data_IF_588762855978
#
_entry.id   IF_588762855978
#
_cell.length_a   1.000
_cell.length_b   1.000
_cell.length_c   1.000
_cell.angle_alpha   90.00
_cell.angle_beta   90.00
_cell.angle_gamma   90.00
#
_symmetry.space_group_name_H-M   'P 1'
#
loop_
_entity.id
_entity.type
_entity.pdbx_description
1 polymer ?
#
# COMPACT_ATOMS: atom_id res chain seq x y z
N UNK A 1 2.48 -30.00 7.45
CA UNK A 1 2.05 -30.61 5.98
C UNK A 1 2.70 -29.80 5.17
N UNK A 2 2.62 -29.92 3.83
CA UNK A 2 3.85 -29.35 2.87
C UNK A 2 2.95 -28.27 2.15
N UNK A 3 2.77 -27.03 2.76
CA UNK A 3 1.93 -25.99 2.15
C UNK A 3 2.36 -26.19 0.71
N UNK A 4 1.60 -25.21 -0.09
CA UNK A 4 1.95 -25.34 -1.24
C UNK A 4 2.48 -24.17 -1.23
N UNK A 5 3.28 -24.07 -2.80
CA UNK A 5 3.73 -22.49 -2.98
C UNK A 5 3.27 -21.51 -3.23
N UNK A 6 2.74 -20.12 -2.68
CA UNK A 6 2.22 -19.32 -2.72
C UNK A 6 2.94 -18.70 -3.73
N UNK A 7 2.28 -18.15 -4.99
CA UNK A 7 2.72 -17.37 -6.39
C UNK A 7 2.04 -15.43 -6.40
N UNK A 8 2.45 -15.24 -6.93
CA UNK A 8 2.11 -13.79 -7.47
C UNK A 8 0.78 -13.73 -7.62
N UNK A 9 -0.33 -14.99 -8.43
CA UNK A 9 -1.08 -15.25 -9.06
C UNK A 9 -1.98 -15.08 -7.82
N UNK A 10 -2.14 -16.15 -6.85
CA UNK A 10 -2.68 -16.07 -5.53
C UNK A 10 -3.13 -15.02 -5.27
N UNK A 11 -1.60 -14.10 -4.99
CA UNK A 11 -1.58 -12.98 -4.31
C UNK A 11 -2.79 -11.67 -5.43
N UNK A 12 -2.51 -11.70 -6.64
CA UNK A 12 -3.37 -11.40 -7.45
C UNK A 12 -4.88 -11.63 -7.26
N UNK A 13 -5.47 -12.75 -7.31
CA UNK A 13 -6.52 -13.53 -6.56
C UNK A 13 -7.02 -12.75 -5.48
N UNK A 14 -6.48 -12.79 -4.03
CA UNK A 14 -6.75 -12.06 -3.21
C UNK A 14 -7.08 -10.65 -3.17
N UNK A 15 -6.46 -9.78 -4.03
CA UNK A 15 -6.22 -8.87 -3.88
C UNK A 15 -7.38 -8.41 -4.92
N UNK A 16 -7.53 -9.14 -6.05
CA UNK A 16 -9.17 -8.88 -6.59
C UNK A 16 -9.82 -9.16 -6.15
N UNK A 17 -10.18 -9.69 -4.81
CA UNK A 17 -11.02 -10.37 -3.88
C UNK A 17 -11.72 -9.18 -2.98
N UNK A 18 -10.54 -8.67 -2.14
CA UNK A 18 -10.19 -7.98 -1.37
C UNK A 18 -11.28 -6.41 -2.05
N UNK A 19 -10.54 -6.08 -3.72
CA UNK A 19 -11.40 -4.93 -3.82
C UNK A 19 -12.77 -4.69 -4.54
N UNK A 20 -13.00 -6.24 -4.19
CA UNK A 20 -14.52 -6.46 -4.63
C UNK A 20 -15.49 -6.41 -3.99
N UNK A 21 -14.92 -7.14 -2.14
CA UNK A 21 -15.56 -6.56 -1.07
C UNK A 21 -15.06 -4.93 -0.87
N UNK A 22 -14.14 -4.64 -0.84
CA UNK A 22 -14.35 -2.82 -0.68
C UNK A 22 -15.16 -2.24 -1.79
N UNK A 23 -15.46 -2.59 -2.78
CA UNK A 23 -16.58 -1.99 -3.70
C UNK A 23 -18.02 -2.05 -3.09
N UNK A 24 -18.13 -3.29 -2.49
CA UNK A 24 -19.79 -3.54 -2.16
C UNK A 24 -19.63 -3.46 0.07
N UNK A 25 -20.71 -2.51 -0.24
CA UNK A 25 -20.83 -1.92 1.22
C UNK A 25 -21.51 -2.76 1.95
N UNK A 26 -22.33 -4.01 1.57
CA UNK A 26 -23.12 -4.93 2.33
C UNK A 26 -21.93 -5.76 2.60
N UNK A 27 -20.57 -5.56 2.47
CA UNK A 27 -19.66 -6.84 3.45
C UNK A 27 -19.14 -5.89 4.70
N UNK A 28 -19.31 -4.88 4.77
CA UNK A 28 -18.96 -3.84 6.22
C UNK A 28 -19.61 -4.54 7.13
N UNK A 29 -21.37 -4.76 6.87
CA UNK A 29 -22.49 -5.27 7.82
C UNK A 29 -21.82 -6.53 8.25
N UNK A 30 -20.95 -7.62 7.77
CA UNK A 30 -20.85 -8.93 8.77
C UNK A 30 -19.34 -9.11 9.54
N UNK A 31 -18.74 -7.41 8.69
CA UNK A 31 -17.68 -7.49 9.61
C UNK A 31 -17.82 -7.81 11.46
N UNK A 32 -17.21 -8.03 12.00
CA UNK A 32 -16.78 -8.04 13.80
C UNK A 32 -16.57 -6.76 14.24
N UNK A 33 -16.99 -6.21 14.96
CA UNK A 33 -16.56 -4.52 15.34
C UNK A 33 -15.21 -4.60 15.83
N UNK A 34 -14.05 -3.83 15.61
CA UNK A 34 -12.85 -3.89 15.60
C UNK A 34 -12.91 -3.47 16.97
N UNK A 35 -11.77 -4.33 17.63
CA UNK A 35 -11.13 -4.25 18.55
C UNK A 35 -10.61 -2.73 18.97
N UNK A 36 -11.07 -2.10 20.24
CA UNK A 36 -10.78 -0.68 20.34
C UNK A 36 -10.20 -0.70 21.89
N UNK A 37 -9.54 -0.64 22.17
CA UNK A 37 -8.18 -0.27 23.57
C UNK A 37 -7.72 1.25 23.80
N UNK A 38 -7.89 2.31 24.33
CA UNK A 38 -7.04 3.12 24.63
C UNK A 38 -5.79 3.19 24.90
N UNK A 39 -5.25 2.09 25.70
CA UNK A 39 -4.28 1.67 25.92
C UNK A 39 -3.27 1.61 24.08
N UNK A 40 -4.07 1.14 23.19
CA UNK A 40 -3.43 1.25 22.10
C UNK A 40 -3.26 1.71 21.10
N UNK A 41 -3.89 3.62 21.64
CA UNK A 41 -3.77 4.37 20.57
C UNK A 41 -2.33 5.19 20.75
N UNK A 42 -2.14 5.32 19.44
CA UNK A 42 -0.97 6.28 19.26
C UNK A 42 -0.58 7.55 18.17
N UNK A 43 -0.54 8.84 18.88
CA UNK A 43 -0.12 9.81 18.32
C UNK A 43 1.14 9.88 17.72
N UNK A 44 1.64 10.10 16.64
CA UNK A 44 3.06 10.37 15.63
C UNK A 44 3.23 12.07 15.38
N UNK A 45 3.25 12.50 15.82
CA UNK A 45 3.52 14.25 14.90
C UNK A 45 2.60 14.57 14.40
N UNK A 46 1.25 14.70 15.16
CA UNK A 46 -0.35 15.00 15.04
C UNK A 46 -0.90 14.33 13.88
N UNK A 47 -0.21 12.73 13.32
CA UNK A 47 -1.01 11.73 13.03
C UNK A 47 -1.65 10.57 14.10
N UNK A 48 -2.89 10.51 13.79
CA UNK A 48 -3.38 9.51 14.96
C UNK A 48 -3.65 8.43 14.36
N UNK A 49 -3.59 7.22 15.30
CA UNK A 49 -3.33 6.09 14.92
C UNK A 49 -4.40 5.28 16.19
N UNK A 50 -5.34 4.06 15.87
CA UNK A 50 -6.23 4.03 16.98
C UNK A 50 -5.44 2.45 17.70
N UNK A 51 -4.67 1.81 16.42
CA UNK A 51 -3.69 1.07 17.13
C UNK A 51 -2.33 0.93 16.57
N UNK A 52 -1.18 0.23 17.36
CA UNK A 52 -0.15 0.43 16.39
C UNK A 52 0.04 -0.28 15.36
N UNK A 53 -0.72 -1.05 14.54
CA UNK A 53 -0.39 -1.92 13.32
C UNK A 53 -1.10 -1.31 11.85
N UNK A 54 -0.25 -1.30 11.48
CA UNK A 54 -0.79 -0.88 10.28
C UNK A 54 -0.06 -1.84 8.59
N UNK A 55 -0.59 -1.82 8.02
CA UNK A 55 -0.40 -2.50 6.57
C UNK A 55 0.28 -1.87 6.04
N UNK A 56 1.70 -2.34 5.78
CA UNK A 56 3.45 -2.03 5.34
C UNK A 56 3.20 -1.97 3.80
N UNK A 57 4.12 -1.11 3.07
CA UNK A 57 4.08 -0.81 1.92
C UNK A 57 3.98 -1.97 0.89
N UNK A 58 3.77 -2.35 -0.59
CA UNK A 58 3.68 -3.36 -1.87
C UNK A 58 2.52 -3.99 -1.49
N UNK A 59 1.85 -4.46 -0.58
CA UNK A 59 0.85 -4.62 -0.53
C UNK A 59 -0.76 -4.14 -1.21
N UNK A 60 -0.79 -2.93 -0.87
CA UNK A 60 -1.74 -2.31 -1.95
C UNK A 60 -1.18 -1.06 -2.73
N UNK A 61 -0.58 -1.60 -3.48
CA UNK A 61 0.23 -0.61 -4.72
C UNK A 61 -1.02 0.31 -5.29
N UNK A 62 -2.12 0.03 -5.50
CA UNK A 62 -2.85 0.79 -6.01
C UNK A 62 -3.88 1.77 -5.30
N UNK A 63 -3.43 1.85 -4.05
CA UNK A 63 -4.34 2.91 -3.11
C UNK A 63 -6.27 2.39 -3.09
N UNK A 64 -6.49 0.99 -3.33
CA UNK A 64 -7.33 0.39 -3.74
C UNK A 64 -8.31 -0.53 -2.14
N UNK A 65 -7.42 -0.59 -1.20
CA UNK A 65 -8.13 -1.62 -0.55
C UNK A 65 -8.15 -1.13 1.23
N UNK A 66 -7.74 0.91 1.50
CA UNK A 66 -7.85 1.36 2.52
C UNK A 66 -8.66 0.91 3.52
N UNK A 67 -10.09 1.14 2.83
CA UNK A 67 -11.18 0.75 4.09
C UNK A 67 -11.43 -0.77 4.76
N UNK A 68 -11.07 -1.59 3.32
CA UNK A 68 -11.05 -3.19 4.02
C UNK A 68 -10.29 -3.37 4.86
N UNK A 69 -8.84 -2.99 4.74
CA UNK A 69 -8.30 -3.66 5.50
C UNK A 69 -8.13 -2.62 7.06
N UNK A 70 -8.97 -1.32 6.95
CA UNK A 70 -8.80 -0.64 8.21
C UNK A 70 -9.82 -1.34 8.74
N UNK A 71 -11.27 -1.84 8.49
CA UNK A 71 -11.98 -3.36 8.49
C UNK A 71 -11.69 -4.32 9.26
N UNK A 72 -10.42 -4.48 8.93
CA UNK A 72 -9.86 -6.31 9.47
C UNK A 72 -8.91 -5.60 10.79
N UNK A 73 -8.86 -4.19 10.96
CA UNK A 73 -8.16 -4.23 12.11
C UNK A 73 -7.14 -3.24 12.49
N UNK A 74 -6.31 -3.10 11.39
CA UNK A 74 -5.48 -1.92 10.84
C UNK A 74 -5.93 -0.81 11.16
N UNK A 75 -5.09 0.02 11.84
CA UNK A 75 -5.22 1.52 12.14
C UNK A 75 -4.99 2.53 10.79
N UNK A 76 -4.31 2.08 9.57
CA UNK A 76 -4.16 2.51 8.34
C UNK A 76 -3.20 1.31 7.36
N UNK A 77 -2.96 2.29 6.44
CA UNK A 77 -2.46 1.47 5.15
C UNK A 77 -1.24 2.21 4.64
N UNK A 78 0.28 1.66 4.28
CA UNK A 78 0.98 2.41 3.96
C UNK A 78 0.65 1.99 2.04
N UNK A 79 0.46 2.75 1.56
CA UNK A 79 0.11 2.46 -0.16
C UNK A 79 1.51 2.71 -0.73
N UNK A 80 1.50 1.72 -1.92
CA UNK A 80 2.69 2.30 -3.18
C UNK A 80 3.70 0.86 -2.87
N UNK A 81 4.91 1.28 -3.24
CA UNK A 81 5.57 2.25 -3.76
C UNK A 81 4.69 2.85 -4.58
N UNK A 82 4.65 3.95 -4.58
CA UNK A 82 3.82 4.99 -5.50
C UNK A 82 5.55 5.36 -6.42
N UNK A 83 5.06 5.51 -8.01
CA UNK A 83 6.17 6.14 -8.61
C UNK A 83 5.09 7.10 -9.31
N UNK A 84 6.12 8.11 -10.29
CA UNK A 84 5.36 9.16 -11.35
C UNK A 84 4.71 8.72 -12.04
N UNK A 85 5.85 7.78 -13.18
CA UNK A 85 4.97 6.99 -14.03
C UNK A 85 4.76 5.86 -13.78
N UNK A 86 3.77 5.30 -14.44
CA UNK A 86 3.67 3.51 -14.35
C UNK A 86 4.49 2.86 -14.61
N UNK A 87 5.18 1.61 -14.17
CA UNK A 87 5.83 0.76 -14.48
C UNK A 87 5.68 -0.64 -13.91
N UNK A 88 6.32 -1.35 -15.09
CA UNK A 88 5.44 -3.05 -15.15
C UNK A 88 6.18 -3.96 -13.94
N UNK A 89 7.59 -3.01 -13.55
CA UNK A 89 8.28 -4.27 -12.57
C UNK A 89 9.06 -5.01 -13.37
N UNK A 90 9.94 -5.85 -12.73
CA UNK A 90 10.70 -7.07 -13.21
C UNK A 90 9.64 -8.12 -13.60
N UNK A 91 10.12 -8.67 -14.64
CA UNK A 91 9.40 -9.94 -15.37
C UNK A 91 9.38 -10.64 -14.34
N UNK A 92 7.74 -12.08 -14.37
CA UNK A 92 7.06 -12.89 -13.92
C UNK A 92 8.19 -14.34 -13.72
N UNK A 93 8.13 -15.31 -12.64
CA UNK A 93 7.86 -15.13 -11.76
C UNK A 93 8.58 -14.21 -10.53
N UNK A 94 8.25 -13.36 -9.78
CA UNK A 94 8.67 -12.40 -8.61
C UNK A 94 8.34 -12.46 -7.47
N UNK A 95 7.58 -12.93 -7.01
CA UNK A 95 6.69 -13.79 -5.84
C UNK A 95 6.71 -14.70 -5.50
N UNK A 96 7.21 -15.14 -4.58
CA UNK A 96 7.35 -16.76 -3.47
C UNK A 96 7.02 -16.69 -2.56
N UNK A 97 6.00 -17.02 -1.50
CA UNK A 97 5.70 -17.60 -0.46
C UNK A 97 5.52 -19.07 0.73
N UNK A 98 5.92 -19.34 1.47
CA UNK A 98 6.53 -20.64 1.65
C UNK A 98 7.16 -20.76 3.10
N UNK A 99 6.35 -21.61 4.10
CA UNK A 99 6.34 -21.99 5.80
C UNK A 99 6.49 -20.56 6.49
N UNK A 100 5.61 -18.96 6.01
CA UNK A 100 5.53 -18.17 6.68
C UNK A 100 6.96 -17.23 6.27
N UNK A 101 7.68 -17.62 5.08
CA UNK A 101 8.17 -16.66 4.58
C UNK A 101 8.24 -16.41 3.14
N UNK A 102 8.73 -14.74 2.69
CA UNK A 102 8.12 -14.43 1.94
C UNK A 102 9.69 -14.11 0.77
N UNK A 103 9.79 -14.43 -0.57
CA UNK A 103 10.57 -14.04 -1.35
C UNK A 103 10.21 -13.11 -2.60
N UNK A 104 10.68 -11.48 -2.67
CA UNK A 104 9.46 -11.29 -3.85
C UNK A 104 11.16 -10.32 -4.55
N UNK A 105 10.86 -9.99 -5.68
CA UNK A 105 11.76 -9.27 -6.88
C UNK A 105 10.80 -8.47 -7.21
N UNK A 106 10.27 -7.79 -6.89
CA UNK A 106 8.93 -7.31 -7.69
C UNK A 106 9.64 -5.95 -8.33
N UNK A 107 10.68 -5.39 -8.40
CA UNK A 107 10.89 -4.00 -8.93
C UNK A 107 10.04 -2.94 -8.98
N UNK A 108 9.33 -2.62 -8.01
CA UNK A 108 9.00 -1.34 -7.78
C UNK A 108 7.69 -1.46 -9.43
N UNK A 109 6.76 -2.32 -9.48
CA UNK A 109 5.79 -2.58 -9.95
C UNK A 109 4.86 -1.68 -9.73
N UNK A 110 4.18 -0.28 -10.42
CA UNK A 110 3.70 0.51 -9.99
C UNK A 110 2.86 1.17 -11.11
N UNK A 111 1.01 1.90 -10.56
CA UNK A 111 0.62 2.18 -11.66
C UNK A 111 0.39 3.59 -12.03
N UNK A 112 1.67 4.24 -11.27
CA UNK A 112 1.70 5.97 -11.66
C UNK A 112 0.74 6.60 -10.59
N UNK A 113 1.52 7.86 -10.34
CA UNK A 113 0.54 8.68 -9.61
C UNK A 113 -0.77 8.83 -9.50
N UNK A 114 -1.08 9.44 -10.91
CA UNK A 114 -1.79 9.70 -11.09
C UNK A 114 -3.49 8.49 -11.08
N UNK A 115 -3.18 7.23 -11.48
CA UNK A 115 -3.84 6.25 -11.08
C UNK A 115 -3.94 6.39 -9.34
N UNK A 116 -2.93 6.46 -8.75
CA UNK A 116 -3.16 6.03 -7.05
C UNK A 116 -4.50 7.40 -6.56
N UNK A 117 -3.90 8.32 -7.16
CA UNK A 117 -4.33 9.95 -6.90
C UNK A 117 -6.16 9.46 -6.98
N UNK A 118 -6.36 9.07 -8.49
CA UNK A 118 -7.68 8.47 -8.72
C UNK A 118 -8.29 7.56 -7.73
N UNK A 119 -7.90 6.77 -7.39
CA UNK A 119 -8.44 5.98 -6.70
C UNK A 119 -8.47 6.33 -4.69
N UNK A 120 -7.25 6.60 -4.58
CA UNK A 120 -7.27 7.35 -3.12
C UNK A 120 -8.37 8.87 -3.19
N UNK A 121 -9.21 9.26 -4.13
CA UNK A 121 -9.97 10.33 -3.82
C UNK A 121 -11.34 10.06 -3.42
N UNK A 122 -11.99 8.38 -2.85
CA UNK A 122 -13.11 8.12 -2.73
C UNK A 122 -13.08 7.76 -1.06
N UNK A 123 -11.32 7.90 -0.64
CA UNK A 123 -11.05 7.91 0.89
C UNK A 123 -10.23 9.34 1.40
N UNK A 124 -10.59 10.28 0.78
CA UNK A 124 -10.50 11.97 0.77
C UNK A 124 -11.01 12.12 2.26
N UNK A 125 -12.23 11.70 2.74
CA UNK A 125 -12.66 12.51 3.73
C UNK A 125 -12.78 11.33 4.90
N UNK A 126 -12.33 10.31 4.85
CA UNK A 126 -12.24 9.33 5.99
C UNK A 126 -11.62 9.94 6.82
N UNK A 127 -11.15 9.56 8.08
CA UNK A 127 -10.31 9.48 9.57
C UNK A 127 -9.71 8.43 9.38
N UNK A 128 -9.21 7.74 8.16
CA UNK A 128 -8.53 6.72 8.12
C UNK A 128 -6.94 6.90 7.65
N UNK A 129 -6.05 6.94 8.55
CA UNK A 129 -4.39 6.95 8.28
C UNK A 129 -4.11 6.56 6.60
N UNK A 130 -3.74 6.77 5.88
CA UNK A 130 -2.81 6.46 5.20
C UNK A 130 -1.01 7.12 4.48
N UNK A 131 -0.40 6.31 5.04
CA UNK A 131 0.90 6.28 4.59
C UNK A 131 0.82 6.37 3.04
N UNK A 132 2.36 6.97 2.01
CA UNK A 132 2.26 6.40 0.69
C UNK A 132 3.82 6.51 0.77
N UNK A 133 4.16 5.24 0.31
CA UNK A 133 5.33 4.91 0.20
C UNK A 133 5.58 4.77 -1.00
N UNK A 134 7.26 6.13 -1.61
CA UNK A 134 7.46 7.14 -2.56
C UNK A 134 8.59 6.22 -3.08
N UNK A 135 8.95 5.48 -4.39
CA UNK A 135 9.93 5.50 -5.06
C UNK A 135 10.34 6.00 -5.97
N UNK A 136 11.54 5.49 -7.03
CA UNK A 136 11.80 6.52 -8.10
C UNK A 136 11.66 5.11 -9.29
N UNK A 137 11.32 5.97 -10.91
CA UNK A 137 11.21 5.36 -11.57
C UNK A 137 12.58 4.99 -11.73
N UNK A 138 13.03 3.47 -12.71
CA UNK A 138 14.19 3.02 -12.98
C UNK A 138 15.02 3.68 -13.80
N UNK A 139 14.24 4.39 -14.92
CA UNK A 139 15.24 5.63 -15.59
C UNK A 139 15.33 6.95 -14.99
N UNK A 140 15.29 7.14 -13.57
CA UNK A 140 15.53 8.12 -12.59
C UNK A 140 16.78 7.94 -12.25
N UNK A 141 17.50 9.05 -12.44
CA UNK A 141 18.68 9.03 -11.80
C UNK A 141 18.57 9.30 -10.23
N UNK A 142 19.70 9.17 -9.32
CA UNK A 142 19.42 9.47 -7.99
C UNK A 142 20.14 11.25 -8.08
N UNK A 143 20.25 11.48 -8.74
CA UNK A 143 20.12 12.91 -9.00
C UNK A 143 18.96 13.93 -9.14
N UNK A 144 17.95 13.05 -9.98
CA UNK A 144 17.03 13.89 -10.42
C UNK A 144 15.72 13.04 -9.39
N UNK A 145 15.76 11.97 -8.74
CA UNK A 145 14.94 11.48 -7.57
C UNK A 145 14.42 12.22 -6.50
N UNK A 146 15.05 13.36 -5.99
CA UNK A 146 14.55 14.18 -5.44
C UNK A 146 13.22 15.02 -5.69
N UNK A 147 13.83 15.30 -7.28
CA UNK A 147 12.36 15.76 -7.99
C UNK A 147 11.11 15.12 -8.41
N UNK A 148 11.71 13.77 -8.46
CA UNK A 148 10.48 12.80 -9.17
C UNK A 148 9.77 12.41 -7.81
N UNK A 149 10.46 12.67 -6.35
CA UNK A 149 9.54 12.01 -5.68
C UNK A 149 8.93 13.65 -4.98
N UNK A 150 9.25 14.41 -5.17
CA UNK A 150 8.56 16.14 -4.94
C UNK A 150 7.51 16.13 -5.94
N UNK A 151 7.53 15.79 -6.99
CA UNK A 151 6.31 15.48 -8.18
C UNK A 151 4.99 14.84 -7.63
N UNK A 152 5.56 13.42 -7.07
CA UNK A 152 4.83 12.64 -6.63
C UNK A 152 3.83 13.22 -5.18
N UNK A 153 4.28 13.67 -4.69
CA UNK A 153 4.24 14.59 -3.05
C UNK A 153 3.30 15.08 -3.35
N UNK A 154 3.26 16.45 -4.81
CA UNK A 154 2.80 17.37 -4.75
C UNK A 154 1.23 16.97 -4.86
N UNK A 155 1.20 15.39 -6.09
CA UNK A 155 -0.12 15.10 -6.51
C UNK A 155 -0.74 14.33 -5.42
N UNK A 156 -0.14 13.28 -4.42
CA UNK A 156 -0.83 12.93 -3.65
C UNK A 156 -1.00 13.62 -1.90
N UNK A 157 -0.15 14.75 -1.42
CA UNK A 157 -0.41 15.46 -0.76
C UNK A 157 -1.78 16.09 0.05
N UNK A 158 -2.60 15.70 -0.75
CA UNK A 158 -4.23 16.01 -0.52
C UNK A 158 -4.72 14.65 0.04
N UNK A 159 -4.05 13.28 0.29
CA UNK A 159 -4.71 12.04 0.25
C UNK A 159 -3.99 11.17 1.54
N UNK A 160 -2.77 11.88 1.61
CA UNK A 160 -1.66 11.16 2.49
C UNK A 160 -1.60 11.99 4.08
N UNK A 161 -1.67 10.72 5.01
CA UNK A 161 -1.55 11.32 6.63
C UNK A 161 0.34 11.40 6.72
N UNK A 162 1.14 10.80 5.69
CA UNK A 162 2.45 10.66 6.11
C UNK A 162 2.81 10.42 4.77
N UNK A 163 4.28 10.55 4.61
CA UNK A 163 5.18 10.26 3.54
C UNK A 163 6.54 9.35 3.69
N UNK A 164 6.59 8.13 3.09
CA UNK A 164 7.79 7.32 3.17
C UNK A 164 8.62 7.15 1.98
N UNK A 165 9.95 7.49 2.27
CA UNK A 165 10.86 7.96 1.24
C UNK A 165 11.23 6.19 0.78
N UNK A 166 11.48 5.53 -0.18
CA UNK A 166 11.69 4.38 -0.35
C UNK A 166 13.13 4.06 -0.81
N UNK A 167 14.12 4.31 -0.12
CA UNK A 167 15.73 4.38 -0.44
C UNK A 167 16.27 2.77 -0.66
N UNK A 168 15.38 1.77 -0.09
CA UNK A 168 16.18 0.49 0.42
C UNK A 168 15.88 -0.70 -0.37
N UNK A 169 15.02 -0.65 -1.62
CA UNK A 169 14.40 -1.22 -2.27
C UNK A 169 16.35 -2.51 -3.16
N UNK A 170 15.52 -3.61 -2.69
CA UNK A 170 17.39 -4.39 -3.13
C UNK A 170 17.12 -4.65 -4.68
N UNK A 171 15.82 -4.25 -5.27
CA UNK A 171 15.37 -4.54 -6.80
C UNK A 171 15.10 -3.73 -7.39
N UNK A 172 15.62 -2.48 -7.30
CA UNK A 172 16.02 -1.55 -8.12
C UNK A 172 17.28 -0.77 -8.05
N UNK A 173 18.15 -0.72 -8.87
CA UNK A 173 19.39 -0.32 -8.95
C UNK A 173 19.48 0.82 -9.11
#
# INVERSE_FOLDING_TARGET
>A
MDHPLTTEEELDRTRTLLNYLEENTWFSNIFPERISDPRLNVNLDGVHFDNPVLVGPGWDKLGKLVKIMYQFGFAGVEVGSVLKDPQPGNPKPRFFAKDGATLNRFGFNSPGVEIVAKNLDKYKNDSIPIGISIGKNKEVTDTQAPQAHADVVKILYPYASYFVINVSSPNTP
#
